data_IF_841125049115
#
_entry.id   IF_841125049115
#
_cell.length_a   1.000
_cell.length_b   1.000
_cell.length_c   1.000
_cell.angle_alpha   90.00
_cell.angle_beta   90.00
_cell.angle_gamma   90.00
#
_symmetry.space_group_name_H-M   'P 1'
#
loop_
_entity.id
_entity.type
_entity.pdbx_description
1 polymer ?
#
# COMPACT_ATOMS: atom_id res chain seq x y z
N UNK A 1 9.26 -24.37 -9.38
CA UNK A 1 8.80 -23.22 -10.11
C UNK A 1 9.08 -23.02 -11.90
N UNK A 2 8.79 -22.10 -12.57
CA UNK A 2 9.22 -21.92 -13.88
C UNK A 2 11.07 -21.43 -14.05
N UNK A 3 10.99 -20.00 -12.93
CA UNK A 3 12.21 -19.98 -12.77
C UNK A 3 13.31 -21.05 -12.22
N UNK A 4 12.94 -21.31 -11.34
CA UNK A 4 13.89 -23.05 -10.73
C UNK A 4 14.47 -23.91 -11.64
N UNK A 5 13.05 -24.37 -12.50
CA UNK A 5 13.56 -25.15 -13.50
C UNK A 5 14.40 -24.63 -14.76
N UNK A 6 14.04 -23.42 -14.83
CA UNK A 6 14.43 -22.81 -16.45
C UNK A 6 15.97 -21.67 -16.30
N UNK A 7 16.08 -21.23 -15.39
CA UNK A 7 17.20 -20.09 -14.52
C UNK A 7 17.21 -18.82 -15.58
N UNK A 8 16.07 -18.59 -16.21
CA UNK A 8 16.46 -17.03 -16.87
C UNK A 8 15.26 -16.45 -15.58
N UNK A 9 15.82 -14.97 -16.24
CA UNK A 9 14.98 -13.70 -15.49
C UNK A 9 14.03 -13.08 -15.62
N UNK A 10 13.30 -13.64 -16.76
CA UNK A 10 12.56 -13.12 -17.67
C UNK A 10 11.94 -14.34 -18.30
N UNK A 11 10.43 -14.29 -18.41
CA UNK A 11 9.44 -15.59 -18.93
C UNK A 11 8.43 -14.37 -19.93
N UNK A 12 8.05 -15.38 -20.74
CA UNK A 12 6.70 -14.50 -21.68
C UNK A 12 5.68 -15.92 -21.55
N UNK A 13 4.45 -15.31 -21.05
CA UNK A 13 3.33 -16.29 -20.44
C UNK A 13 2.25 -15.39 -21.27
N UNK A 14 1.42 -16.61 -22.32
CA UNK A 14 0.63 -16.12 -22.90
C UNK A 14 -0.89 -15.97 -22.13
N UNK A 15 -1.58 -14.86 -22.22
CA UNK A 15 -2.37 -14.29 -21.01
C UNK A 15 -4.08 -14.30 -21.81
N UNK A 16 -4.63 -15.48 -22.49
CA UNK A 16 -5.67 -15.23 -23.34
C UNK A 16 -5.07 -14.18 -25.07
N UNK A 17 -5.16 -12.88 -24.86
CA UNK A 17 -5.29 -12.48 -26.28
C UNK A 17 -3.65 -11.34 -25.97
N UNK A 18 -3.19 -11.47 -24.62
CA UNK A 18 -2.16 -10.58 -24.12
C UNK A 18 -0.96 -11.73 -23.89
N UNK A 19 0.45 -10.66 -24.66
CA UNK A 19 1.50 -11.55 -23.87
C UNK A 19 1.83 -10.30 -22.48
N UNK A 20 2.23 -11.52 -21.36
CA UNK A 20 2.90 -11.07 -20.62
C UNK A 20 3.75 -11.26 -20.05
N UNK A 21 5.07 -10.37 -19.83
CA UNK A 21 6.29 -10.37 -19.79
C UNK A 21 6.85 -10.36 -17.89
N UNK A 22 7.28 -11.90 -17.37
CA UNK A 22 7.32 -11.87 -15.94
C UNK A 22 8.86 -11.68 -15.78
N UNK A 23 9.00 -10.97 -14.73
CA UNK A 23 10.61 -10.36 -14.79
C UNK A 23 10.76 -11.11 -13.39
N UNK A 24 11.59 -11.92 -13.14
CA UNK A 24 12.20 -13.17 -11.90
C UNK A 24 13.66 -12.91 -11.08
N UNK A 25 14.15 -11.95 -11.84
CA UNK A 25 15.42 -11.48 -11.25
C UNK A 25 15.92 -9.71 -10.94
N UNK A 26 16.48 -9.70 -9.92
CA UNK A 26 16.88 -8.12 -9.32
C UNK A 26 17.17 -7.71 -10.55
N UNK A 27 18.30 -8.36 -11.13
CA UNK A 27 19.54 -7.58 -12.09
C UNK A 27 18.09 -7.01 -13.23
N UNK A 28 17.38 -7.99 -13.79
CA UNK A 28 15.69 -7.72 -14.78
C UNK A 28 14.99 -6.70 -14.47
N UNK A 29 14.48 -6.38 -13.06
CA UNK A 29 14.17 -5.56 -12.23
C UNK A 29 14.11 -3.96 -12.67
N UNK A 30 15.68 -3.97 -12.24
CA UNK A 30 16.55 -2.93 -12.26
C UNK A 30 16.81 -2.49 -13.96
N UNK A 31 16.65 -3.02 -14.90
CA UNK A 31 16.94 -3.06 -16.03
C UNK A 31 15.37 -2.40 -16.66
N UNK A 32 14.39 -3.43 -16.73
CA UNK A 32 13.41 -2.60 -16.51
C UNK A 32 12.58 -0.99 -15.94
N UNK A 33 12.92 -0.85 -14.89
CA UNK A 33 13.35 0.60 -14.07
C UNK A 33 13.61 1.75 -14.95
N UNK A 34 14.90 0.82 -15.99
CA UNK A 34 15.64 2.22 -16.25
C UNK A 34 15.46 2.75 -17.59
N UNK A 35 14.18 1.96 -18.04
CA UNK A 35 13.77 2.35 -19.04
C UNK A 35 12.01 3.54 -19.02
N UNK A 36 11.89 4.11 -18.57
CA UNK A 36 10.54 4.56 -17.90
C UNK A 36 9.94 5.43 -18.73
N UNK A 37 10.63 5.92 -20.01
CA UNK A 37 9.56 6.34 -20.94
C UNK A 37 8.58 5.49 -21.93
N UNK A 38 9.34 4.12 -22.14
CA UNK A 38 8.39 3.09 -22.97
C UNK A 38 7.61 1.94 -21.65
N UNK A 39 7.13 2.15 -20.62
CA UNK A 39 7.00 1.12 -19.81
C UNK A 39 6.29 1.97 -18.88
N UNK A 40 4.99 2.08 -18.52
CA UNK A 40 4.16 2.73 -18.00
C UNK A 40 2.61 2.32 -17.38
N UNK A 41 2.84 2.46 -16.31
CA UNK A 41 1.49 1.77 -15.04
C UNK A 41 -0.12 2.56 -15.80
N UNK A 42 0.44 3.97 -15.90
CA UNK A 42 -1.02 4.50 -16.38
C UNK A 42 -2.33 3.88 -17.04
N UNK A 43 -1.84 3.35 -18.10
CA UNK A 43 -3.15 2.76 -18.63
C UNK A 43 -3.81 1.31 -17.80
N UNK A 44 -3.02 0.92 -17.33
CA UNK A 44 -3.31 -0.33 -16.14
C UNK A 44 -3.97 0.36 -15.29
N UNK A 45 -3.34 1.66 -14.58
CA UNK A 45 -4.54 2.19 -13.46
C UNK A 45 -5.94 3.10 -14.04
N UNK A 46 -5.58 3.54 -15.23
CA UNK A 46 -7.01 4.20 -16.00
C UNK A 46 -7.69 3.10 -15.66
N UNK A 47 -7.72 1.99 -16.30
CA UNK A 47 -8.54 0.78 -16.21
C UNK A 47 -9.08 0.34 -14.87
N UNK A 48 -8.08 -0.01 -13.94
CA UNK A 48 -8.49 0.03 -12.79
C UNK A 48 -9.79 0.73 -11.67
N UNK A 49 -9.41 1.88 -12.05
CA UNK A 49 -9.82 3.49 -11.10
C UNK A 49 -11.66 2.77 -11.66
N UNK A 50 -11.39 2.87 -13.27
CA UNK A 50 -12.79 2.77 -13.76
C UNK A 50 -13.61 1.67 -13.58
N UNK A 51 -13.22 0.52 -13.29
CA UNK A 51 -13.84 -0.92 -12.78
C UNK A 51 -14.22 -1.03 -11.24
N UNK A 52 -13.03 -0.33 -10.82
CA UNK A 52 -13.40 -0.52 -9.30
C UNK A 52 -14.14 0.47 -8.67
N UNK A 53 -14.25 2.13 -8.98
CA UNK A 53 -15.10 2.90 -8.72
C UNK A 53 -16.28 2.98 -9.66
N UNK A 54 -16.53 2.18 -10.81
CA UNK A 54 -17.84 2.60 -11.48
C UNK A 54 -17.93 3.85 -11.91
N UNK A 55 -16.86 4.48 -12.67
CA UNK A 55 -17.13 5.77 -12.23
C UNK A 55 -18.08 6.38 -14.26
N UNK A 56 -18.66 7.43 -13.94
CA UNK A 56 -19.36 7.96 -14.88
C UNK A 56 -18.65 8.29 -16.40
N UNK A 57 -18.98 8.16 -17.42
CA UNK A 57 -18.64 8.22 -18.21
C UNK A 57 -17.38 9.47 -18.76
N UNK A 58 -17.97 10.45 -18.08
CA UNK A 58 -16.95 11.94 -18.25
C UNK A 58 -16.27 11.86 -17.32
N UNK A 59 -16.28 11.20 -16.47
CA UNK A 59 -14.89 11.51 -15.57
C UNK A 59 -13.79 10.35 -16.07
N UNK A 60 -14.19 9.00 -16.70
CA UNK A 60 -13.62 7.98 -17.31
C UNK A 60 -12.70 8.61 -18.15
N UNK A 61 -13.70 9.57 -19.23
CA UNK A 61 -13.13 10.38 -20.52
C UNK A 61 -11.79 11.36 -19.54
N UNK A 62 -11.94 12.08 -18.70
CA UNK A 62 -11.21 12.80 -18.14
C UNK A 62 -9.74 11.81 -18.07
N UNK A 63 -9.71 11.42 -17.30
CA UNK A 63 -8.92 9.87 -17.17
C UNK A 63 -7.94 9.43 -18.38
N UNK A 64 -8.74 9.47 -19.43
CA UNK A 64 -8.13 8.80 -20.55
C UNK A 64 -7.46 9.80 -21.67
N UNK A 65 -8.05 11.20 -21.36
CA UNK A 65 -7.55 12.63 -21.74
C UNK A 65 -6.02 12.53 -21.57
N UNK A 66 -4.90 13.08 -22.54
CA UNK A 66 -3.86 13.70 -21.72
C UNK A 66 -3.18 12.75 -20.79
N UNK A 67 -3.05 10.72 -21.16
CA UNK A 67 -3.02 9.95 -20.00
C UNK A 67 -1.37 10.09 -20.18
N UNK A 68 -0.48 10.32 -21.23
CA UNK A 68 0.65 10.65 -20.87
C UNK A 68 1.47 11.86 -21.23
N UNK A 69 0.71 12.67 -20.94
CA UNK A 69 1.22 14.04 -20.67
C UNK A 69 1.01 14.71 -22.26
N UNK A 70 0.70 14.46 -22.95
CA UNK A 70 0.60 14.80 -24.38
C UNK A 70 0.60 16.56 -24.81
N UNK A 71 -0.34 17.03 -24.45
CA UNK A 71 -0.44 18.16 -24.41
C UNK A 71 -0.49 19.04 -23.18
N UNK A 72 -0.99 18.58 -22.14
CA UNK A 72 -0.90 19.53 -21.12
C UNK A 72 -0.68 18.25 -19.78
N UNK A 73 -0.33 18.75 -19.12
CA UNK A 73 -0.17 17.69 -17.42
C UNK A 73 -1.87 17.30 -17.16
N UNK A 74 -1.78 16.09 -17.38
CA UNK A 74 -2.73 15.05 -17.05
C UNK A 74 -3.80 14.57 -15.24
N UNK A 75 -4.27 14.69 -15.44
CA UNK A 75 -4.70 14.36 -13.77
C UNK A 75 -4.01 13.01 -13.44
N UNK A 76 -3.35 12.10 -14.00
CA UNK A 76 -2.83 10.98 -13.04
C UNK A 76 -1.30 12.08 -12.52
N UNK A 77 -0.75 12.62 -13.36
CA UNK A 77 0.41 13.45 -12.85
C UNK A 77 0.48 14.19 -11.95
N UNK A 78 -0.91 15.57 -12.11
CA UNK A 78 -1.20 16.04 -10.98
C UNK A 78 -1.40 15.66 -9.59
N UNK A 79 -2.24 14.32 -9.80
CA UNK A 79 -2.68 13.20 -8.57
C UNK A 79 -0.92 13.19 -7.82
N UNK A 80 -0.24 12.25 -8.44
CA UNK A 80 1.40 11.97 -8.32
C UNK A 80 1.99 12.34 -7.47
N UNK A 81 2.22 13.89 -8.32
CA UNK A 81 3.00 14.98 -7.56
C UNK A 81 2.51 15.68 -6.34
N UNK A 82 1.31 15.43 -5.90
CA UNK A 82 0.84 15.88 -4.75
C UNK A 82 0.68 14.61 -3.81
N UNK A 83 0.66 13.34 -3.91
CA UNK A 83 1.16 12.17 -3.22
C UNK A 83 2.63 11.98 -3.31
N UNK A 84 3.23 12.48 -4.13
CA UNK A 84 5.31 12.31 -4.09
C UNK A 84 5.56 13.66 -3.41
N UNK A 85 4.81 14.80 -2.76
CA UNK A 85 5.54 15.97 -1.98
C UNK A 85 4.91 15.81 -0.95
N UNK A 86 3.90 15.61 -0.59
CA UNK A 86 3.42 15.22 0.91
C UNK A 86 3.60 13.86 1.59
N UNK A 87 3.45 13.04 1.07
CA UNK A 87 4.09 11.04 1.97
C UNK A 87 5.46 10.63 1.85
N UNK A 88 6.22 11.22 0.87
CA UNK A 88 7.36 10.68 1.52
C UNK A 88 8.24 10.85 2.76
N UNK A 89 8.12 12.45 3.21
CA UNK A 89 8.70 12.72 4.30
C UNK A 89 7.83 14.41 4.80
N UNK A 90 8.48 14.59 5.84
CA UNK A 90 7.94 16.23 6.66
C UNK A 90 7.13 16.22 6.87
N UNK A 91 6.36 17.57 7.13
CA UNK A 91 5.08 17.65 8.23
C UNK A 91 3.72 17.45 7.69
N UNK A 92 3.70 17.40 6.90
CA UNK A 92 2.01 16.48 6.10
C UNK A 92 2.23 14.98 6.38
N UNK A 93 3.38 14.07 6.13
CA UNK A 93 3.01 12.62 6.63
C UNK A 93 3.12 12.98 8.28
N UNK A 94 4.14 13.38 9.30
CA UNK A 94 4.14 13.70 10.65
C UNK A 94 2.87 13.90 11.02
N UNK A 95 1.75 14.60 10.60
CA UNK A 95 0.31 15.24 11.29
C UNK A 95 -0.63 14.07 10.47
N UNK A 96 -0.60 13.38 9.46
CA UNK A 96 -1.08 12.20 9.26
C UNK A 96 -1.16 11.17 9.96
N UNK A 97 0.27 11.07 10.06
CA UNK A 97 0.72 9.62 11.07
C UNK A 97 0.49 9.45 12.74
N UNK A 98 -0.08 11.31 13.29
CA UNK A 98 -0.25 11.18 14.77
C UNK A 98 -1.47 11.21 14.57
N UNK A 99 -2.31 11.84 13.85
CA UNK A 99 -3.85 11.94 13.44
C UNK A 99 -4.17 9.85 13.58
N UNK A 100 -3.15 8.69 12.25
CA UNK A 100 -3.44 7.71 12.46
C UNK A 100 -3.67 6.96 13.68
N UNK A 101 -2.77 7.47 14.81
CA UNK A 101 -1.67 6.81 15.53
C UNK A 101 -2.89 6.87 16.79
N UNK A 102 -3.44 8.06 17.08
CA UNK A 102 -4.44 9.11 17.92
C UNK A 102 -6.12 8.45 17.89
N UNK A 103 -6.15 8.08 16.63
CA UNK A 103 -7.61 7.37 16.36
C UNK A 103 -7.29 5.73 16.66
N UNK A 104 -5.91 5.29 16.60
CA UNK A 104 -5.66 3.83 16.59
C UNK A 104 -5.92 3.54 18.59
N UNK A 105 -5.19 4.35 18.87
CA UNK A 105 -5.25 4.92 20.72
C UNK A 105 -6.93 4.53 20.80
N UNK A 106 -7.68 5.91 20.25
CA UNK A 106 -9.23 5.90 20.82
C UNK A 106 -9.49 4.67 20.22
N UNK A 107 -9.74 3.71 19.38
CA UNK A 107 -10.30 2.50 19.05
C UNK A 107 -9.78 1.35 20.29
N UNK A 108 -8.90 1.78 21.26
CA UNK A 108 -8.45 0.74 22.24
C UNK A 108 -9.13 1.26 23.26
N UNK A 109 -9.77 2.25 23.58
CA UNK A 109 -10.61 2.79 24.64
C UNK A 109 -11.76 2.33 24.65
N UNK A 110 -12.28 1.87 23.32
CA UNK A 110 -13.45 0.98 22.89
C UNK A 110 -13.77 -0.04 22.69
N UNK A 111 -12.40 -0.68 23.42
CA UNK A 111 -12.91 -2.21 23.69
C UNK A 111 -13.48 -2.40 25.21
N UNK A 112 -14.08 -4.05 25.44
CA UNK A 112 -14.68 -4.62 26.39
C UNK A 112 -13.21 -4.47 27.75
N UNK A 113 -13.87 -3.99 29.16
CA UNK A 113 -13.01 -4.33 30.12
C UNK A 113 -12.75 -6.09 29.92
N UNK A 114 -11.66 -6.02 30.53
CA UNK A 114 -11.12 -7.62 30.85
C UNK A 114 -10.76 -8.48 29.60
N UNK A 115 -10.95 -9.65 29.98
CA UNK A 115 -10.51 -10.79 28.70
C UNK A 115 -12.23 -10.63 27.91
N UNK A 116 -11.85 -10.81 26.25
CA UNK A 116 -12.73 -10.79 25.01
C UNK A 116 -12.12 -11.47 24.47
N UNK A 117 -13.07 -12.61 23.16
CA UNK A 117 -12.50 -12.95 22.00
C UNK A 117 -12.80 -12.25 20.79
N UNK A 118 -11.92 -12.40 19.95
CA UNK A 118 -12.13 -11.62 19.07
C UNK A 118 -11.18 -12.46 17.80
N UNK A 119 -11.92 -12.65 16.25
CA UNK A 119 -10.81 -12.81 14.88
C UNK A 119 -9.96 -11.82 14.86
N UNK A 120 -8.51 -12.17 14.93
CA UNK A 120 -7.45 -11.22 14.54
C UNK A 120 -7.42 -10.26 13.56
N UNK A 121 -7.76 -11.29 12.49
CA UNK A 121 -8.03 -9.94 11.17
C UNK A 121 -9.54 -9.33 11.49
N UNK A 122 -10.42 -9.31 12.12
CA UNK A 122 -11.50 -8.74 12.28
C UNK A 122 -11.32 -7.58 13.72
N UNK A 123 -10.67 -7.78 14.69
CA UNK A 123 -9.75 -6.88 15.32
C UNK A 123 -9.06 -5.75 14.59
N UNK A 124 -8.18 -6.54 13.51
CA UNK A 124 -7.23 -5.06 12.38
C UNK A 124 -7.81 -4.30 11.60
N UNK A 125 -9.07 -4.90 11.22
CA UNK A 125 -10.58 -4.45 10.40
C UNK A 125 -10.59 -3.27 10.90
N UNK A 126 -11.08 -3.65 12.61
CA UNK A 126 -11.94 -2.27 13.19
C UNK A 126 -10.48 -1.29 13.89
N UNK A 127 -9.17 -1.81 14.00
CA UNK A 127 -8.87 -0.99 14.37
C UNK A 127 -7.90 -0.25 13.75
N UNK A 128 -7.60 -0.61 12.30
CA UNK A 128 -7.10 0.44 11.38
C UNK A 128 -8.54 1.20 10.38
N UNK A 129 -9.37 0.58 10.26
CA UNK A 129 -9.91 0.97 9.07
C UNK A 129 -10.68 1.77 9.38
N UNK A 130 -11.35 2.06 10.57
CA UNK A 130 -11.86 3.26 11.02
C UNK A 130 -11.18 4.78 11.36
N UNK A 131 -10.25 4.29 11.68
CA UNK A 131 -8.39 5.18 12.50
C UNK A 131 -8.38 5.94 11.03
N UNK A 132 -8.13 5.40 10.18
CA UNK A 132 -7.53 5.49 8.15
C UNK A 132 -8.16 6.47 7.75
N UNK A 133 -9.79 6.15 7.59
CA UNK A 133 -10.99 7.05 7.21
C UNK A 133 -10.76 8.24 7.86
N UNK A 134 -11.00 8.34 8.87
CA UNK A 134 -10.84 9.23 10.01
C UNK A 134 -10.22 10.54 9.57
N UNK A 135 -8.75 9.77 9.81
CA UNK A 135 -7.44 10.38 9.68
C UNK A 135 -7.54 11.21 8.40
N UNK A 136 -7.80 10.57 7.18
CA UNK A 136 -8.10 11.04 5.58
C UNK A 136 -8.90 11.88 5.32
N UNK A 137 -9.99 11.83 6.22
CA UNK A 137 -11.04 12.28 5.34
C UNK A 137 -12.13 13.51 7.08
N UNK A 138 -11.64 13.11 7.74
CA UNK A 138 -12.35 13.76 9.06
C UNK A 138 -13.15 13.07 9.42
N UNK A 139 -13.44 14.27 10.93
CA UNK A 139 -14.61 13.13 11.57
C UNK A 139 -16.01 13.96 11.48
N UNK A 140 -17.44 13.30 12.38
CA UNK A 140 -18.59 13.94 12.01
C UNK A 140 -18.62 13.98 10.75
N UNK A 141 -18.74 13.40 10.46
CA UNK A 141 -19.04 13.13 8.74
C UNK A 141 -19.67 12.19 7.99
N UNK A 142 -20.35 11.98 6.84
CA UNK A 142 -21.51 10.80 6.57
C UNK A 142 -20.25 9.21 6.69
N UNK A 143 -18.98 9.81 6.36
CA UNK A 143 -17.93 8.46 6.30
C UNK A 143 -17.73 7.37 7.84
N UNK A 144 -18.41 8.31 9.32
CA UNK A 144 -18.33 7.59 10.22
C UNK A 144 -19.96 6.86 10.54
N UNK A 145 -20.16 6.29 8.82
CA UNK A 145 -21.72 5.82 9.35
C UNK A 145 -21.22 4.28 9.99
N UNK A 146 -22.14 3.62 11.04
CA UNK A 146 -21.79 2.37 11.73
C UNK A 146 -21.43 1.12 10.62
N UNK A 147 -22.21 1.47 9.73
CA UNK A 147 -22.12 0.33 8.03
C UNK A 147 -20.97 0.18 7.55
N UNK A 148 -19.93 1.33 7.30
CA UNK A 148 -18.94 1.96 6.50
C UNK A 148 -17.52 0.66 6.17
N UNK A 149 -17.33 0.02 7.64
CA UNK A 149 -16.19 -0.75 7.76
C UNK A 149 -16.87 -2.00 7.18
N UNK A 150 -18.06 -1.99 7.62
CA UNK A 150 -18.72 -3.51 7.11
C UNK A 150 -18.91 -3.87 5.38
N UNK A 151 -19.37 -2.82 4.61
CA UNK A 151 -19.66 -2.20 3.57
C UNK A 151 -18.38 -2.41 2.82
N UNK A 152 -17.43 -1.81 3.42
CA UNK A 152 -16.00 -1.72 2.51
C UNK A 152 -15.25 -2.93 2.39
N UNK A 153 -15.48 -3.73 3.74
CA UNK A 153 -15.07 -5.45 3.36
C UNK A 153 -16.03 -6.21 2.20
N UNK A 154 -17.32 -6.20 2.68
CA UNK A 154 -18.05 -6.55 1.58
C UNK A 154 -17.47 -6.43 0.23
N UNK A 155 -17.21 -5.07 -0.11
CA UNK A 155 -16.93 -4.95 -1.37
C UNK A 155 -15.07 -4.88 -1.85
N UNK A 156 -14.40 -4.81 -0.78
CA UNK A 156 -12.72 -5.48 -1.24
C UNK A 156 -12.98 -6.82 -1.09
N UNK A 157 -13.79 -7.59 -0.33
CA UNK A 157 -13.28 -9.48 -0.62
C UNK A 157 -14.12 -9.80 -1.76
N UNK A 158 -14.84 -8.58 -1.99
CA UNK A 158 -15.29 -9.23 -3.78
C UNK A 158 -14.74 -8.57 -5.03
N UNK A 159 -13.56 -7.54 -4.57
CA UNK A 159 -12.99 -6.71 -5.62
C UNK A 159 -12.60 -7.44 -6.77
N UNK A 160 -11.87 -8.27 -6.93
CA UNK A 160 -11.38 -9.44 -8.21
C UNK A 160 -12.39 -9.53 -8.80
N UNK A 161 -13.41 -9.82 -8.48
CA UNK A 161 -14.73 -10.50 -8.71
C UNK A 161 -15.05 -9.46 -9.54
N UNK A 162 -15.31 -8.29 -9.26
CA UNK A 162 -15.80 -7.09 -9.52
C UNK A 162 -14.84 -6.44 -10.78
N UNK A 163 -13.50 -6.72 -10.64
CA UNK A 163 -12.55 -6.76 -11.59
C UNK A 163 -12.45 -6.88 -13.17
N UNK A 164 -13.12 -8.58 -12.69
CA UNK A 164 -12.94 -9.49 -13.74
C UNK A 164 -14.56 -9.64 -14.87
N UNK A 165 -15.28 -9.27 -14.15
CA UNK A 165 -16.81 -9.59 -14.52
C UNK A 165 -17.02 -8.37 -15.49
N UNK A 166 -17.73 -9.07 -16.59
CA UNK A 166 -18.25 -7.66 -17.33
C UNK A 166 -19.40 -7.44 -16.63
N UNK A 167 -20.19 -7.67 -16.04
CA UNK A 167 -21.64 -7.21 -15.65
C UNK A 167 -21.64 -7.65 -13.90
N UNK A 168 -20.98 -6.97 -13.21
CA UNK A 168 -20.90 -7.43 -11.47
C UNK A 168 -22.12 -6.94 -10.89
N UNK A 169 -22.69 -5.82 -11.38
CA UNK A 169 -24.64 -5.74 -11.13
C UNK A 169 -25.47 -7.12 -11.07
N UNK A 170 -24.82 -8.14 -11.61
CA UNK A 170 -25.67 -9.50 -12.20
C UNK A 170 -25.10 -10.69 -11.27
N UNK A 171 -23.61 -10.56 -12.12
CA UNK A 171 -22.89 -11.90 -11.25
C UNK A 171 -22.70 -11.99 -9.77
N UNK A 172 -22.23 -10.56 -9.58
CA UNK A 172 -21.15 -10.16 -7.97
C UNK A 172 -22.11 -9.41 -7.47
N UNK A 173 -23.95 -9.74 -7.23
CA UNK A 173 -24.49 -8.38 -6.69
C UNK A 173 -24.12 -8.11 -5.36
N UNK A 174 -23.51 -8.73 -4.43
CA UNK A 174 -23.06 -8.20 -3.00
C UNK A 174 -21.96 -7.30 -3.19
N UNK A 175 -20.75 -8.07 -3.54
CA UNK A 175 -20.11 -6.51 -3.41
C UNK A 175 -19.82 -5.37 -4.42
N UNK A 176 -20.95 -5.47 -5.46
CA UNK A 176 -21.49 -4.72 -6.32
C UNK A 176 -22.50 -3.46 -5.64
N UNK A 177 -23.18 -4.50 -4.56
CA UNK A 177 -24.07 -3.05 -3.75
C UNK A 177 -23.41 -2.46 -2.82
N UNK A 178 -22.57 -3.44 -1.99
CA UNK A 178 -21.71 -2.56 -1.21
C UNK A 178 -20.87 -1.25 -2.06
N UNK A 179 -20.30 -1.51 -2.94
CA UNK A 179 -19.82 -0.68 -3.64
C UNK A 179 -20.42 0.66 -3.80
N UNK A 180 -21.67 0.25 -4.35
CA UNK A 180 -22.93 1.89 -4.55
C UNK A 180 -23.58 1.77 -2.97
N UNK A 181 -23.39 1.17 -1.79
CA UNK A 181 -23.51 1.85 -0.98
C UNK A 181 -22.31 3.10 -0.19
N UNK A 182 -21.48 2.91 -0.13
CA UNK A 182 -19.59 3.62 -0.21
C UNK A 182 -20.11 4.51 -1.06
N UNK A 183 -20.32 3.95 -2.38
CA UNK A 183 -20.04 5.68 -3.32
C UNK A 183 -21.36 6.45 -2.84
N UNK A 184 -22.66 6.21 -2.54
CA UNK A 184 -23.47 6.88 -1.53
C UNK A 184 -23.15 8.24 -0.40
N UNK A 185 -22.63 7.09 0.23
CA UNK A 185 -21.65 7.93 1.37
C UNK A 185 -20.66 8.83 1.42
N UNK A 186 -20.04 8.31 0.06
CA UNK A 186 -19.05 9.69 -0.09
C UNK A 186 -19.24 10.98 -1.29
N UNK A 187 -20.73 10.54 -2.08
CA UNK A 187 -21.36 11.48 -2.17
C UNK A 187 -21.64 12.75 -1.52
N UNK A 188 -22.18 12.00 -0.60
CA UNK A 188 -22.87 13.04 0.39
C UNK A 188 -21.98 13.61 1.43
N UNK A 189 -20.94 12.85 1.58
CA UNK A 189 -19.29 13.55 2.33
C UNK A 189 -18.88 14.82 1.47
N UNK A 190 -19.09 15.03 -0.15
CA UNK A 190 -18.65 15.61 -1.06
C UNK A 190 -20.23 16.85 -1.40
N UNK A 191 -21.41 16.55 -0.97
CA UNK A 191 -22.13 17.33 -1.13
C UNK A 191 -22.46 18.52 0.02
N UNK A 192 -22.31 17.21 1.31
CA UNK A 192 -22.29 18.37 2.40
C UNK A 192 -21.38 19.52 2.18
N UNK A 193 -20.20 19.26 1.94
CA UNK A 193 -18.95 19.90 2.33
C UNK A 193 -17.78 19.27 3.26
N UNK A 194 -18.06 18.41 3.42
CA UNK A 194 -17.36 17.77 4.39
C UNK A 194 -15.81 17.47 4.21
N UNK A 195 -15.84 17.61 2.47
CA UNK A 195 -13.84 17.71 1.99
C UNK A 195 -13.31 18.74 2.86
N UNK A 196 -13.34 19.59 3.46
CA UNK A 196 -13.36 20.69 4.16
C UNK A 196 -12.53 20.10 5.69
N UNK A 197 -12.89 18.82 5.74
CA UNK A 197 -12.42 17.99 7.39
C UNK A 197 -11.14 17.33 6.73
N UNK A 198 -10.83 16.79 5.41
CA UNK A 198 -10.54 15.82 5.01
C UNK A 198 -8.64 16.77 5.57
N UNK A 199 -7.62 15.75 5.31
CA UNK A 199 -6.45 15.98 5.59
C UNK A 199 -5.54 16.73 4.47
N UNK A 200 -4.71 17.32 4.86
CA UNK A 200 -4.02 18.66 3.81
C UNK A 200 -3.57 17.76 2.28
N UNK A 201 -3.06 16.81 2.45
CA UNK A 201 -3.08 15.64 1.53
C UNK A 201 -4.09 15.82 0.66
N UNK A 202 -5.27 15.57 1.30
CA UNK A 202 -6.75 15.17 0.31
C UNK A 202 -7.30 15.99 -0.29
N UNK A 203 -7.54 17.18 0.59
CA UNK A 203 -7.81 18.48 -0.21
C UNK A 203 -7.10 18.97 -1.39
N UNK A 204 -5.57 18.70 -1.14
CA UNK A 204 -5.17 18.93 -1.94
C UNK A 204 -5.24 17.99 -3.52
N UNK A 205 -5.49 16.76 -2.85
CA UNK A 205 -5.72 15.73 -4.32
C UNK A 205 -7.40 16.12 -4.74
N UNK A 206 -8.40 16.71 -4.27
CA UNK A 206 -9.73 16.89 -4.34
C UNK A 206 -9.43 18.18 -5.11
N UNK A 207 -8.98 19.07 -5.14
CA UNK A 207 -8.62 20.14 -5.80
C UNK A 207 -8.14 19.96 -6.86
N UNK A 208 -7.05 18.97 -6.86
CA UNK A 208 -6.75 18.25 -8.44
C UNK A 208 -7.65 17.97 -9.21
N UNK A 209 -8.57 17.19 -8.46
CA UNK A 209 -9.78 16.35 -9.44
C UNK A 209 -10.75 17.79 -9.87
N UNK A 210 -11.09 18.60 -9.35
CA UNK A 210 -11.93 19.28 -9.38
C UNK A 210 -11.44 20.54 -10.56
N UNK A 211 -10.02 20.89 -10.93
CA UNK A 211 -9.70 21.49 -11.66
C UNK A 211 -9.56 21.22 -12.70
N UNK A 212 -9.38 19.24 -13.07
CA UNK A 212 -9.34 18.92 -14.24
C UNK A 212 -11.21 18.21 -14.33
N UNK A 213 -11.86 18.76 -13.73
CA UNK A 213 -13.20 18.80 -14.35
C UNK A 213 -13.69 17.31 -14.17
N UNK A 214 -13.54 17.29 -12.85
CA UNK A 214 -14.44 16.09 -12.10
C UNK A 214 -16.03 16.64 -11.34
N UNK A 215 -16.96 15.77 -11.69
CA UNK A 215 -18.07 15.96 -11.06
C UNK A 215 -18.12 15.55 -9.59
N UNK A 216 -18.78 15.72 -8.79
CA UNK A 216 -18.83 15.15 -7.25
C UNK A 216 -19.10 13.72 -7.30
N UNK A 217 -20.04 12.77 -7.86
CA UNK A 217 -19.69 11.72 -8.28
C UNK A 217 -18.73 11.08 -8.57
N UNK A 218 -17.74 11.58 -9.50
CA UNK A 218 -16.39 11.04 -10.64
C UNK A 218 -15.97 10.97 -9.39
N UNK A 219 -15.59 11.99 -8.84
CA UNK A 219 -14.61 12.07 -7.35
C UNK A 219 -15.13 11.27 -6.63
N UNK A 220 -16.37 11.40 -5.69
CA UNK A 220 -16.70 10.17 -4.99
C UNK A 220 -16.12 8.90 -5.32
N UNK A 221 -16.34 8.23 -6.58
CA UNK A 221 -16.65 7.34 -7.14
C UNK A 221 -15.03 7.09 -6.97
N UNK A 222 -13.82 7.54 -7.31
CA UNK A 222 -12.58 7.61 -7.29
C UNK A 222 -11.94 7.66 -6.07
N UNK A 223 -12.53 8.05 -5.30
CA UNK A 223 -11.99 7.78 -3.55
C UNK A 223 -12.09 6.92 -3.35
N UNK A 224 -13.63 5.79 -3.89
CA UNK A 224 -13.39 4.10 -3.17
C UNK A 224 -11.78 3.69 -3.76
N UNK A 225 -11.19 3.53 -5.22
CA UNK A 225 -10.15 3.11 -5.31
C UNK A 225 -8.84 3.76 -4.18
N UNK A 226 -8.82 4.99 -4.05
CA UNK A 226 -8.03 5.52 -2.87
C UNK A 226 -8.04 4.86 -1.46
N UNK A 227 -9.15 4.88 -1.14
CA UNK A 227 -9.60 3.74 0.09
C UNK A 227 -9.12 2.28 0.00
N UNK A 228 -8.96 1.61 -1.24
CA UNK A 228 -8.76 0.96 -1.20
C UNK A 228 -7.13 0.52 -0.84
N UNK A 229 -6.38 1.43 -1.48
CA UNK A 229 -4.93 1.40 -1.53
C UNK A 229 -4.54 2.09 0.29
N UNK A 230 -5.52 2.60 0.59
CA UNK A 230 -5.22 3.29 1.79
C UNK A 230 -5.30 2.03 2.92
N UNK A 231 -6.63 1.01 2.78
CA UNK A 231 -7.02 0.56 3.76
C UNK A 231 -6.49 -0.96 3.89
N UNK A 232 -6.80 -1.52 2.64
CA UNK A 232 -6.32 -2.92 2.49
C UNK A 232 -5.02 -3.72 2.69
N UNK A 233 -4.59 -2.89 2.27
CA UNK A 233 -3.07 -3.23 3.13
C UNK A 233 -2.39 -3.44 4.07
N UNK A 234 -2.63 -2.04 4.50
CA UNK A 234 -2.64 -1.67 6.23
C UNK A 234 -3.11 -2.64 6.98
N UNK A 235 -4.51 -3.09 6.85
CA UNK A 235 -5.02 -4.06 7.86
C UNK A 235 -4.12 -5.63 7.31
N UNK A 236 -4.36 -5.56 5.97
CA UNK A 236 -3.64 -6.94 6.37
C UNK A 236 -2.47 -7.14 6.67
N UNK A 237 -1.38 -6.42 6.42
CA UNK A 237 -0.39 -6.38 7.21
C UNK A 237 -0.19 -6.43 8.33
N UNK A 238 -1.09 -5.37 9.21
CA UNK A 238 -1.18 -5.30 10.62
C UNK A 238 -1.60 -7.16 10.99
N UNK A 239 -2.54 -6.93 10.57
CA UNK A 239 -3.03 -9.03 11.19
C UNK A 239 -1.44 -10.11 10.32
N UNK A 240 -1.12 -9.95 9.66
CA UNK A 240 -0.21 -10.83 9.53
C UNK A 240 1.07 -10.14 10.36
N UNK A 241 1.56 -9.15 10.38
CA UNK A 241 2.38 -8.95 11.87
C UNK A 241 1.75 -9.18 12.84
N UNK A 242 0.47 -9.21 13.72
CA UNK A 242 0.60 -9.58 14.94
C UNK A 242 0.19 -11.06 14.94
N UNK A 243 0.09 -11.57 14.11
CA UNK A 243 -0.10 -12.95 13.83
C UNK A 243 1.27 -13.90 13.83
N UNK A 244 2.00 -13.22 13.42
CA UNK A 244 4.00 -13.26 13.74
C UNK A 244 4.26 -13.37 14.94
N UNK A 245 4.03 -12.24 15.62
CA UNK A 245 4.31 -11.66 16.96
C UNK A 245 3.75 -12.89 17.95
N UNK A 246 2.66 -12.91 17.44
CA UNK A 246 1.56 -13.77 18.60
C UNK A 246 1.74 -15.32 18.76
N UNK A 247 2.20 -15.76 17.73
CA UNK A 247 2.72 -17.04 17.54
C UNK A 247 4.22 -17.44 17.98
N UNK A 248 4.68 -16.79 18.81
CA UNK A 248 6.10 -17.29 19.79
C UNK A 248 6.05 -16.10 20.79
N UNK A 249 5.78 -16.72 22.05
CA UNK A 249 5.35 -16.32 23.44
C UNK A 249 6.99 -15.03 23.79
N UNK A 250 8.06 -16.15 22.95
CA UNK A 250 9.60 -15.07 23.27
C UNK A 250 10.13 -13.95 22.75
N UNK A 251 9.15 -13.48 21.21
CA UNK A 251 9.52 -12.79 20.32
C UNK A 251 8.34 -11.67 21.21
N UNK A 252 7.15 -11.89 21.43
CA UNK A 252 6.34 -10.66 21.96
C UNK A 252 6.70 -10.52 23.42
N UNK A 253 7.89 -10.93 24.43
CA UNK A 253 7.89 -10.66 25.59
C UNK A 253 9.98 -9.76 24.94
N UNK A 254 10.28 -10.05 24.41
CA UNK A 254 11.68 -9.16 23.51
C UNK A 254 10.85 -8.09 22.88
N UNK A 255 9.88 -7.79 22.11
CA UNK A 255 9.56 -6.73 21.66
C UNK A 255 8.81 -5.78 23.11
N UNK A 256 8.18 -6.47 23.66
CA UNK A 256 7.83 -5.66 25.15
C UNK A 256 9.06 -4.65 25.50
N UNK A 257 10.31 -5.85 25.99
CA UNK A 257 11.44 -5.23 27.01
C UNK A 257 12.17 -4.44 25.34
N UNK A 258 12.40 -4.48 24.27
CA UNK A 258 12.59 -3.46 23.11
C UNK A 258 11.96 -1.81 23.22
N UNK A 259 10.62 -2.24 23.09
CA UNK A 259 9.41 -1.09 23.17
C UNK A 259 9.75 0.11 24.08
N UNK A 260 9.41 -0.90 25.42
CA UNK A 260 9.57 0.14 27.01
C UNK A 260 10.95 0.67 27.26
N UNK A 261 12.24 -0.10 26.38
CA UNK A 261 13.67 0.48 26.75
C UNK A 261 13.56 1.53 25.86
N UNK A 262 13.18 1.76 24.32
CA UNK A 262 13.34 2.35 23.10
C UNK A 262 12.58 3.52 23.00
N UNK A 263 11.18 3.55 23.15
CA UNK A 263 10.54 4.10 22.32
C UNK A 263 9.35 4.75 23.70
N UNK A 264 9.08 4.23 25.21
CA UNK A 264 8.32 4.36 25.76
C UNK A 264 8.53 5.64 26.87
N UNK A 265 7.62 6.90 26.85
CA UNK A 265 8.34 8.50 27.78
C UNK A 265 7.50 7.95 28.75
N UNK A 266 8.25 7.67 30.00
CA UNK A 266 7.93 7.53 31.32
C UNK A 266 7.52 8.94 31.89
N UNK A 267 8.12 9.61 31.25
CA UNK A 267 7.72 11.35 31.98
C UNK A 267 6.57 11.40 31.58
N UNK A 268 6.21 12.06 30.25
CA UNK A 268 5.04 12.38 30.18
C UNK A 268 3.93 11.46 30.12
N UNK A 269 4.16 9.96 30.70
CA UNK A 269 3.32 9.44 31.52
C UNK A 269 2.56 9.86 32.94
N UNK A 270 3.67 10.84 33.50
CA UNK A 270 3.86 10.87 35.08
C UNK A 270 2.58 12.24 35.31
N UNK A 271 2.46 13.36 34.02
CA UNK A 271 1.66 14.49 33.82
C UNK A 271 0.33 14.38 33.91
N UNK A 272 -0.05 13.29 33.43
CA UNK A 272 -1.59 12.92 33.22
C UNK A 272 -2.37 13.29 34.16
N UNK A 273 -2.88 13.91 34.71
CA UNK A 273 -4.29 13.67 35.50
C UNK A 273 -5.43 13.39 34.97
N UNK A 274 -5.72 11.79 34.83
CA UNK A 274 -7.09 11.62 34.43
C UNK A 274 -6.70 10.31 33.35
N UNK A 275 -6.38 9.04 33.98
CA UNK A 275 -6.04 7.88 32.83
C UNK A 275 -4.68 8.12 32.54
N UNK A 276 -4.01 7.10 32.81
CA UNK A 276 -2.86 6.92 32.43
C UNK A 276 -2.36 6.53 31.08
N UNK A 277 -2.34 7.29 30.28
CA UNK A 277 -2.29 6.84 28.45
C UNK A 277 -0.89 6.79 28.56
N UNK A 278 -0.61 5.64 27.90
CA UNK A 278 0.78 5.03 28.11
C UNK A 278 1.31 5.97 26.47
N UNK A 279 2.45 6.59 26.87
CA UNK A 279 3.34 7.85 25.57
C UNK A 279 4.24 7.24 24.52
N UNK A 280 4.30 7.04 23.51
CA UNK A 280 5.71 6.31 22.95
C UNK A 280 5.82 7.32 22.08
N UNK A 281 7.31 7.19 21.68
CA UNK A 281 8.11 8.04 20.69
C UNK A 281 7.77 7.39 19.77
N UNK A 282 6.88 7.85 18.17
CA UNK A 282 6.78 7.09 16.81
C UNK A 282 7.86 6.88 16.17
N UNK A 283 8.82 7.95 16.32
CA UNK A 283 10.40 7.74 15.75
C UNK A 283 10.97 7.23 15.98
N UNK A 284 11.08 6.91 17.19
CA UNK A 284 11.91 6.01 18.01
C UNK A 284 11.21 4.30 17.48
N UNK A 285 10.31 4.32 17.54
CA UNK A 285 9.23 2.58 17.25
C UNK A 285 9.72 2.40 15.69
N UNK A 286 10.34 3.55 14.70
CA UNK A 286 10.54 3.25 13.63
C UNK A 286 11.77 3.40 13.09
N UNK A 287 12.42 3.37 13.97
CA UNK A 287 14.01 3.28 13.76
C UNK A 287 14.77 2.34 14.55
N UNK A 288 15.37 1.45 13.10
CA UNK A 288 16.34 -0.03 13.33
C UNK A 288 17.19 0.25 14.48
N UNK A 289 17.92 1.47 15.06
CA UNK A 289 18.86 1.73 16.21
C UNK A 289 18.08 1.36 17.63
N UNK A 290 16.63 1.98 17.70
CA UNK A 290 16.03 2.27 18.73
C UNK A 290 15.32 0.72 19.03
N UNK A 291 14.66 0.43 17.99
CA UNK A 291 14.17 -1.03 17.86
C UNK A 291 13.62 -1.91 16.97
N UNK A 292 15.35 -2.16 17.10
CA UNK A 292 15.79 -3.09 15.91
C UNK A 292 15.11 -4.91 15.40
N UNK A 293 14.32 -5.18 16.41
CA UNK A 293 13.64 -6.16 16.24
C UNK A 293 12.30 -6.25 15.94
N UNK A 294 11.43 -5.20 16.13
CA UNK A 294 10.13 -4.77 15.92
C UNK A 294 10.45 -4.02 14.77
N UNK A 295 11.36 -3.20 13.77
CA UNK A 295 11.61 -3.20 12.29
C UNK A 295 12.08 -4.40 11.36
N UNK A 296 12.36 -5.56 12.15
CA UNK A 296 12.76 -6.84 11.25
C UNK A 296 12.09 -7.51 11.17
N UNK A 297 10.59 -7.85 12.38
CA UNK A 297 9.69 -8.69 12.52
C UNK A 297 8.60 -8.14 11.33
N UNK A 298 8.80 -6.38 11.54
CA UNK A 298 8.00 -5.55 10.57
C UNK A 298 8.38 -6.37 8.92
N UNK A 299 9.44 -5.74 8.63
CA UNK A 299 10.10 -6.26 7.05
C UNK A 299 10.12 -7.51 6.68
N UNK A 300 10.62 -8.28 7.82
CA UNK A 300 10.15 -9.99 7.80
C UNK A 300 8.78 -10.33 7.28
N UNK A 301 7.60 -9.69 7.88
CA UNK A 301 6.29 -9.92 7.22
C UNK A 301 6.16 -9.06 6.38
N UNK A 302 6.45 -7.74 5.91
CA UNK A 302 6.55 -7.63 4.52
C UNK A 302 6.37 -8.25 3.27
N UNK A 303 7.87 -9.24 3.59
CA UNK A 303 8.56 -9.99 2.45
C UNK A 303 7.51 -11.31 2.48
N UNK A 304 7.22 -11.76 3.47
CA UNK A 304 6.30 -13.05 3.14
C UNK A 304 4.75 -13.03 3.22
N UNK A 305 4.21 -11.54 3.43
CA UNK A 305 2.82 -11.20 3.79
C UNK A 305 2.57 -10.77 2.00
N UNK A 306 3.27 -9.67 1.88
CA UNK A 306 3.42 -9.16 0.75
C UNK A 306 3.37 -9.57 -0.98
N UNK A 307 2.01 -9.63 -1.77
CA UNK A 307 2.16 -10.19 -3.38
C UNK A 307 2.79 -9.02 -3.83
N UNK A 308 3.58 -8.03 -3.53
CA UNK A 308 4.00 -6.94 -4.14
C UNK A 308 4.56 -7.35 -6.04
N UNK A 309 3.47 -6.40 -6.79
CA UNK A 309 3.25 -6.94 -8.37
C UNK A 309 3.67 -5.47 -8.84
N UNK A 310 5.01 -5.24 -10.08
CA UNK A 310 5.23 -3.75 -10.47
C UNK A 310 4.39 -3.92 -11.77
N UNK A 311 3.36 -3.86 -12.23
CA UNK A 311 3.13 -4.09 -13.88
C UNK A 311 2.97 -2.78 -14.16
N UNK A 312 3.79 -2.92 -15.53
CA UNK A 312 3.30 -2.12 -16.80
C UNK A 312 3.34 -2.25 -17.80
N UNK A 313 2.40 -1.62 -18.95
CA UNK A 313 2.39 -1.42 -20.61
C UNK A 313 3.35 -1.01 -21.34
N UNK A 314 3.86 -2.00 -22.42
CA UNK A 314 4.61 -1.31 -23.12
C UNK A 314 4.13 -0.55 -23.98
N UNK A 315 4.75 0.46 -24.18
CA UNK A 315 4.19 1.83 -24.56
C UNK A 315 5.18 1.83 -26.30
N UNK A 316 5.95 1.50 -26.66
CA UNK A 316 6.76 1.40 -27.52
C UNK A 316 7.72 -0.36 -27.72
N UNK A 317 8.02 -0.88 -28.73
CA UNK A 317 9.03 -2.06 -28.99
C UNK A 317 10.42 -1.74 -27.81
N UNK A 318 10.55 -2.40 -27.05
CA UNK A 318 11.68 -1.70 -26.44
C UNK A 318 12.87 -3.12 -25.90
N UNK A 319 13.60 -2.71 -26.09
CA UNK A 319 15.08 -3.84 -25.51
C UNK A 319 15.17 -3.41 -24.25
N UNK A 320 15.99 -4.51 -23.54
CA UNK A 320 15.93 -4.56 -22.12
C UNK A 320 17.16 -5.38 -22.00
N UNK A 321 17.79 -5.68 -21.01
CA UNK A 321 18.76 -6.51 -20.32
C UNK A 321 20.48 -6.57 -21.27
N UNK A 322 20.58 -5.03 -21.59
CA UNK A 322 21.71 -4.96 -22.35
C UNK A 322 21.03 -5.07 -24.25
N UNK A 323 20.38 -5.15 -24.74
CA UNK A 323 19.47 -5.39 -25.68
C UNK A 323 19.42 -7.09 -26.13
N UNK A 324 19.52 -7.22 -25.05
CA UNK A 324 18.83 -9.18 -24.99
C UNK A 324 17.40 -9.71 -25.06
N UNK A 325 17.06 -9.02 -24.84
CA UNK A 325 15.41 -9.09 -24.73
C UNK A 325 14.21 -7.76 -25.46
N UNK A 326 13.91 -7.99 -26.25
CA UNK A 326 12.68 -7.68 -27.24
C UNK A 326 11.21 -7.58 -26.11
N UNK A 327 10.96 -6.69 -26.04
CA UNK A 327 9.69 -6.19 -25.54
C UNK A 327 8.77 -5.77 -26.49
N UNK A 328 7.72 -6.16 -27.10
CA UNK A 328 6.56 -5.66 -27.89
C UNK A 328 5.79 -5.06 -27.54
N UNK A 329 5.57 -3.49 -27.99
CA UNK A 329 4.12 -2.71 -28.37
C UNK A 329 3.18 -3.59 -27.88
N UNK A 330 2.19 -3.09 -26.70
CA UNK A 330 1.06 -3.65 -26.22
C UNK A 330 0.80 -4.46 -25.00
N UNK A 331 2.25 -5.42 -24.80
CA UNK A 331 2.22 -6.57 -23.98
C UNK A 331 2.68 -5.83 -22.40
N UNK A 332 2.36 -6.48 -21.44
CA UNK A 332 2.23 -6.26 -20.06
C UNK A 332 3.59 -6.73 -19.73
N UNK A 333 4.33 -6.00 -18.66
CA UNK A 333 5.47 -6.67 -17.98
C UNK A 333 4.96 -6.58 -16.46
N UNK A 334 5.77 -7.59 -15.93
CA UNK A 334 5.09 -7.53 -14.33
C UNK A 334 6.58 -8.11 -13.43
N UNK A 335 6.72 -7.31 -12.55
CA UNK A 335 7.99 -7.46 -11.41
C UNK A 335 7.80 -8.25 -10.56
N UNK A 336 7.32 -9.57 -10.37
CA UNK A 336 7.01 -10.35 -9.22
C UNK A 336 7.76 -10.42 -7.64
N UNK A 337 7.22 -9.69 -7.29
CA UNK A 337 7.86 -9.41 -5.65
C UNK A 337 8.35 -10.58 -4.85
N UNK A 338 6.58 -11.41 -4.79
CA UNK A 338 6.52 -12.91 -4.34
C UNK A 338 7.45 -13.87 -4.90
N UNK A 339 7.53 -13.97 -6.22
CA UNK A 339 8.63 -14.67 -6.38
C UNK A 339 9.90 -14.42 -6.12
N UNK A 340 10.68 -13.38 -6.32
CA UNK A 340 11.96 -12.79 -5.75
C UNK A 340 11.91 -13.02 -4.25
N UNK A 341 11.11 -12.74 -3.22
CA UNK A 341 11.28 -12.36 -2.20
C UNK A 341 11.23 -14.12 -1.47
N UNK A 342 10.94 -15.02 -2.13
CA UNK A 342 10.87 -16.73 -1.84
C UNK A 342 11.73 -17.36 -2.43
N UNK A 343 12.68 -16.29 -2.96
CA UNK A 343 14.04 -17.09 -3.69
C UNK A 343 14.83 -17.49 -2.71
N UNK A 344 15.57 -18.63 -3.12
CA UNK A 344 16.36 -19.45 -1.79
C UNK A 344 17.87 -18.57 -2.03
N UNK A 345 18.18 -18.68 -3.38
CA UNK A 345 19.24 -17.98 -4.08
C UNK A 345 19.57 -16.42 -3.49
N UNK A 346 18.73 -15.65 -2.78
CA UNK A 346 19.15 -14.49 -2.42
C UNK A 346 18.54 -14.40 -0.78
N UNK A 347 17.22 -15.18 0.04
CA UNK A 347 16.81 -15.60 1.17
C UNK A 347 17.69 -16.63 1.54
N UNK A 348 18.52 -17.43 1.52
CA UNK A 348 18.99 -18.61 1.98
C UNK A 348 17.81 -20.13 1.94
N UNK A 349 18.15 -20.95 2.56
CA UNK A 349 17.36 -22.48 2.74
C UNK A 349 15.83 -22.21 3.41
N UNK A 350 16.06 -21.03 4.21
CA UNK A 350 15.05 -20.66 5.13
C UNK A 350 14.41 -19.38 4.53
N UNK A 351 13.98 -19.54 2.98
CA UNK A 351 12.95 -18.30 2.29
C UNK A 351 11.89 -18.20 2.59
N UNK A 352 10.97 -19.38 2.73
CA UNK A 352 9.69 -19.53 2.89
C UNK A 352 9.27 -19.82 4.35
N UNK A 353 10.30 -19.62 5.31
CA UNK A 353 9.91 -19.35 7.13
C UNK A 353 9.79 -17.39 7.21
N UNK A 354 9.27 -17.86 8.14
CA UNK A 354 9.56 -16.41 8.98
C UNK A 354 10.22 -16.59 9.51
N UNK A 355 11.31 -15.40 10.00
CA UNK A 355 12.88 -15.49 10.75
C UNK A 355 12.14 -13.60 11.66
N UNK A 356 11.72 -13.79 12.70
CA UNK A 356 11.73 -12.08 13.04
C UNK A 356 13.16 -11.73 13.26
N UNK A 357 14.18 -12.04 13.02
CA UNK A 357 15.54 -11.65 13.50
C UNK A 357 16.16 -11.18 11.75
N UNK A 358 15.67 -11.71 10.77
CA UNK A 358 16.44 -11.43 9.44
C UNK A 358 17.13 -10.37 9.11
N UNK A 359 16.19 -9.08 9.61
CA UNK A 359 17.11 -7.52 9.30
C UNK A 359 17.35 -7.07 10.86
N UNK A 360 17.34 -8.07 12.01
CA UNK A 360 18.34 -7.19 13.18
C UNK A 360 19.80 -7.37 12.15
N UNK A 361 20.61 -6.10 12.20
CA UNK A 361 21.71 -6.22 12.09
C UNK A 361 22.39 -7.02 12.45
N UNK A 362 23.54 -8.24 12.06
CA UNK A 362 24.18 -8.58 12.84
C UNK A 362 25.65 -7.88 12.51
N UNK A 363 26.96 -7.22 13.84
CA UNK A 363 27.56 -6.12 13.88
C UNK A 363 28.90 -7.27 13.50
N UNK A 364 28.64 -8.31 12.54
CA UNK A 364 29.51 -8.87 12.22
C UNK A 364 29.41 -9.29 10.60
N UNK A 365 29.46 -8.78 9.71
CA UNK A 365 29.32 -9.36 8.25
C UNK A 365 29.48 -7.71 7.25
N UNK A 366 30.62 -7.08 7.79
CA UNK A 366 31.15 -6.54 6.14
C UNK A 366 31.53 -7.11 5.26
N UNK A 367 30.58 -7.31 3.92
CA UNK A 367 30.75 -7.44 3.20
C UNK A 367 31.78 -6.30 2.71
N UNK A 368 33.12 -6.96 2.52
CA UNK A 368 33.91 -6.63 1.95
C UNK A 368 34.17 -6.54 0.24
N UNK A 369 33.27 -5.64 -0.21
CA UNK A 369 33.83 -5.27 -1.54
C UNK A 369 34.85 -4.45 -1.69
N UNK A 370 36.15 -5.45 -2.22
CA UNK A 370 37.04 -5.98 -2.38
C UNK A 370 37.52 -4.81 -4.01
N UNK A 371 37.07 -3.06 -4.04
CA UNK A 371 37.29 -1.62 -4.70
C UNK A 371 38.79 -2.01 -5.05
N UNK A 372 39.68 -2.77 -5.50
CA UNK A 372 40.54 -2.40 -6.18
C UNK A 372 40.63 -1.11 -6.81
N UNK A 373 41.35 0.08 -6.02
CA UNK A 373 41.81 1.37 -6.91
C UNK A 373 43.01 0.63 -7.21
N UNK A 374 42.86 0.89 -8.56
CA UNK A 374 44.51 1.36 -9.32
C UNK A 374 44.67 2.80 -9.56
N UNK A 375 45.43 3.04 -9.18
CA UNK A 375 46.13 4.44 -9.43
C UNK A 375 46.56 4.73 -10.69
N UNK A 376 45.94 5.15 -11.26
CA UNK A 376 46.88 6.26 -12.50
C UNK A 376 47.47 7.34 -12.34
N UNK A 377 49.28 6.80 -11.85
CA UNK A 377 49.95 8.30 -12.38
C UNK A 377 50.18 8.39 -13.90
N UNK A 378 50.60 9.58 -13.83
CA UNK A 378 50.73 10.53 -15.18
C UNK A 378 49.68 10.80 -15.74
#
# INVERSE_FOLDING_TARGET
>A
MLDEKHGYGIYTLPVLRWRLYIITSPSMAAAINRVPKNLSFRPIQVDLVQRVGGLPAQTDKINRVNLMDEEAEGVMTAIHEVIYSMVPSGPGLEKLTQAVINQVAQNFGGLPSGKFDTGLYEFCKHMIGTATIRALYGQDTPLDHPSLISDYWEFDEGLLALLLSPLPSITHKKPHAARERLARLLVAYFEGGHDAKACDMMRARFAQYRKHGYSTEGLARTELCFIVGAVSNTTITAFWFLARILADASIVDELRAEITAGAFDAERHRDGEGAAAATFEVAALRSPAACPLLNSVFRETLRLASTTTGSRQVLADTAVGDERYLLKRGAFVSVEGSVLHYKHAYWGPDAARFNARRFVCSSSAGTTLDGGKKSRAE
#
